data_IF_340475335888
#
_entry.id   IF_340475335888
#
_cell.length_a   1.000
_cell.length_b   1.000
_cell.length_c   1.000
_cell.angle_alpha   90.00
_cell.angle_beta   90.00
_cell.angle_gamma   90.00
#
_symmetry.space_group_name_H-M   'P 1'
#
loop_
_entity.id
_entity.type
_entity.pdbx_description
1 polymer ?
#
# COMPACT_ATOMS: atom_id res chain seq x y z
N UNK A 1 -14.48 14.80 28.22
CA UNK A 1 -14.60 13.76 28.42
C UNK A 1 -13.57 12.93 28.44
N UNK A 2 -12.86 12.12 29.82
CA UNK A 2 -12.00 11.45 29.84
C UNK A 2 -12.13 9.96 29.69
N UNK A 3 -11.53 9.41 28.99
CA UNK A 3 -11.89 7.88 28.55
C UNK A 3 -11.57 7.24 30.12
N UNK A 4 -12.31 6.41 30.40
CA UNK A 4 -12.20 5.56 31.67
C UNK A 4 -11.44 4.76 31.60
N UNK A 5 -10.68 4.46 32.89
CA UNK A 5 -9.59 3.36 33.28
C UNK A 5 -10.30 2.26 32.57
N UNK A 6 -9.37 1.58 32.21
CA UNK A 6 -9.47 0.23 31.25
C UNK A 6 -10.28 -0.65 31.90
N UNK A 7 -9.50 -0.92 33.13
CA UNK A 7 -10.47 -1.86 34.56
C UNK A 7 -12.05 -1.49 34.31
N UNK A 8 -12.47 -0.22 34.21
CA UNK A 8 -14.08 0.42 34.00
C UNK A 8 -14.93 -0.36 33.13
N UNK A 9 -13.81 -0.31 32.19
CA UNK A 9 -14.27 -1.15 30.58
C UNK A 9 -14.49 -2.40 30.29
N UNK A 10 -14.37 -3.19 31.27
CA UNK A 10 -14.30 -4.92 31.60
C UNK A 10 -13.24 -5.27 31.04
N UNK A 11 -12.42 -4.75 30.72
CA UNK A 11 -11.12 -5.63 30.20
C UNK A 11 -10.53 -6.31 31.42
N UNK A 12 -10.12 -7.77 31.83
CA UNK A 12 -9.88 -8.52 32.56
C UNK A 12 -8.32 -8.95 32.50
N UNK A 13 -6.90 -8.60 33.01
CA UNK A 13 -5.59 -9.66 32.47
C UNK A 13 -5.43 -8.58 31.79
N UNK A 14 -5.02 -6.93 31.73
CA UNK A 14 -4.44 -6.18 31.37
C UNK A 14 -2.87 -6.36 31.82
N UNK A 15 -2.00 -6.94 30.83
CA UNK A 15 -0.63 -6.71 31.17
C UNK A 15 0.12 -5.26 30.74
N UNK A 16 0.65 -4.54 31.37
CA UNK A 16 0.99 -3.23 31.66
C UNK A 16 1.19 -3.31 29.95
N UNK A 17 0.56 -1.82 29.83
CA UNK A 17 0.63 -0.65 28.65
C UNK A 17 1.73 -0.87 27.63
N UNK A 18 2.79 -1.20 28.35
CA UNK A 18 3.79 -1.87 27.18
C UNK A 18 3.38 -2.88 26.11
N UNK A 19 3.19 -3.60 26.82
CA UNK A 19 2.58 -4.86 26.33
C UNK A 19 1.63 -4.80 24.99
N UNK A 20 0.47 -3.73 25.02
CA UNK A 20 -0.94 -3.59 24.26
C UNK A 20 0.28 -2.46 23.00
N UNK A 21 0.97 -2.08 23.70
CA UNK A 21 1.84 -0.95 22.52
C UNK A 21 2.51 -1.69 21.66
N UNK A 22 3.54 -2.81 22.22
CA UNK A 22 4.45 -3.50 21.48
C UNK A 22 3.57 -4.34 20.48
N UNK A 23 2.47 -4.69 20.77
CA UNK A 23 1.41 -5.88 19.87
C UNK A 23 1.32 -4.52 19.00
N UNK A 24 0.45 -3.71 19.20
CA UNK A 24 0.18 -2.48 18.04
C UNK A 24 1.29 -2.22 17.01
N UNK A 25 2.26 -2.37 17.89
CA UNK A 25 3.39 -1.83 16.53
C UNK A 25 3.58 -2.86 15.30
N UNK A 26 3.03 -4.18 15.54
CA UNK A 26 3.41 -5.40 14.51
C UNK A 26 2.28 -4.60 13.28
N UNK A 27 1.19 -4.47 13.72
CA UNK A 27 0.23 -3.69 13.00
C UNK A 27 0.78 -2.43 12.36
N UNK A 28 1.03 -0.97 12.84
CA UNK A 28 1.10 0.25 12.76
C UNK A 28 2.23 0.13 11.56
N UNK A 29 3.72 -0.54 11.76
CA UNK A 29 5.01 -0.42 10.77
C UNK A 29 4.79 -1.12 9.68
N UNK A 30 3.42 -2.07 9.24
CA UNK A 30 3.17 -2.94 8.12
C UNK A 30 1.92 -1.70 7.47
N UNK A 31 1.63 -1.29 8.18
CA UNK A 31 -0.23 -0.26 7.55
C UNK A 31 0.36 1.05 7.00
N UNK A 32 1.20 1.73 8.22
CA UNK A 32 1.37 2.58 8.11
C UNK A 32 1.59 3.38 6.50
N UNK A 33 1.10 4.18 6.10
CA UNK A 33 1.13 4.96 4.51
C UNK A 33 2.54 5.79 4.27
N UNK A 34 4.06 4.99 4.24
CA UNK A 34 5.16 4.98 3.71
C UNK A 34 4.92 5.49 1.68
N UNK A 35 4.02 6.29 1.84
CA UNK A 35 3.39 6.13 -0.03
C UNK A 35 3.18 5.40 -0.86
N UNK A 36 2.73 4.09 0.46
CA UNK A 36 2.09 2.76 -0.06
C UNK A 36 0.22 2.84 0.27
N UNK A 37 -0.56 2.96 -0.93
CA UNK A 37 -1.59 2.87 -0.42
C UNK A 37 -2.27 0.95 -0.94
N UNK A 38 -3.18 0.71 0.36
CA UNK A 38 -3.90 -0.31 0.13
C UNK A 38 -4.77 -0.30 -0.78
N UNK A 39 -5.45 -1.36 -1.47
CA UNK A 39 -6.81 -1.65 -1.41
C UNK A 39 -7.93 -2.24 -0.11
N UNK A 40 -8.94 -2.13 0.05
CA UNK A 40 -9.67 -2.48 0.87
C UNK A 40 -9.17 -4.17 0.82
N UNK A 41 -9.07 -4.88 -0.03
CA UNK A 41 -9.30 -6.39 -0.67
C UNK A 41 -7.43 -6.40 0.29
N UNK A 42 -6.65 -5.40 -0.06
CA UNK A 42 -5.31 -6.00 0.32
C UNK A 42 -4.85 -5.99 2.25
N UNK A 43 -5.75 -4.63 2.28
CA UNK A 43 -5.84 -4.51 3.91
C UNK A 43 -6.03 -5.46 4.48
N UNK A 44 -7.15 -5.80 4.16
CA UNK A 44 -7.37 -6.75 4.69
C UNK A 44 -6.92 -8.53 4.70
N UNK A 45 -6.08 -8.42 3.97
CA UNK A 45 -5.20 -9.48 3.50
C UNK A 45 -3.95 -9.45 4.47
N UNK A 46 -3.47 -7.98 4.59
CA UNK A 46 -2.52 -7.99 5.41
C UNK A 46 -2.73 -7.99 6.76
N UNK A 47 -3.96 -7.64 7.37
CA UNK A 47 -4.16 -7.94 8.87
C UNK A 47 -4.34 -9.29 9.03
N UNK A 48 -4.73 -10.15 8.15
CA UNK A 48 -4.53 -11.47 8.30
C UNK A 48 -3.48 -11.98 8.40
N UNK A 49 -2.35 -11.89 7.76
CA UNK A 49 -0.73 -11.99 7.23
C UNK A 49 -0.34 -11.55 8.68
N UNK A 50 -0.64 -10.43 9.62
CA UNK A 50 0.11 -9.88 10.75
C UNK A 50 -0.92 -10.51 12.10
N UNK A 51 -1.68 -11.12 11.64
CA UNK A 51 -2.22 -11.74 13.22
C UNK A 51 -2.31 -12.82 13.14
N UNK A 52 -2.03 -13.80 12.03
CA UNK A 52 -1.47 -15.16 11.61
C UNK A 52 -0.07 -15.09 12.46
N UNK A 53 1.03 -14.50 11.91
CA UNK A 53 1.82 -14.05 12.68
C UNK A 53 2.44 -13.78 14.02
N UNK A 54 1.95 -13.26 14.45
CA UNK A 54 1.29 -12.36 15.73
C UNK A 54 1.10 -13.75 16.57
N UNK A 55 0.09 -14.98 15.84
CA UNK A 55 -0.41 -16.19 16.68
C UNK A 55 0.55 -17.07 16.30
N UNK A 56 1.25 -17.61 15.46
CA UNK A 56 2.78 -17.94 15.52
C UNK A 56 1.76 -19.02 14.39
N UNK A 57 0.57 -18.92 13.57
CA UNK A 57 0.26 -19.67 12.42
C UNK A 57 0.24 -19.44 11.39
N UNK A 58 1.54 -18.45 10.90
CA UNK A 58 1.61 -18.25 9.26
C UNK A 58 1.85 -19.15 8.26
N UNK A 59 2.57 -20.45 9.11
CA UNK A 59 3.00 -21.46 8.05
C UNK A 59 1.40 -21.95 7.40
N UNK A 60 0.46 -22.66 8.84
CA UNK A 60 -0.87 -23.28 8.24
C UNK A 60 -1.30 -22.15 7.32
N UNK A 61 -1.95 -20.90 7.55
CA UNK A 61 -2.53 -19.92 7.00
C UNK A 61 -2.13 -19.48 5.92
N UNK A 62 -1.08 -19.67 5.11
CA UNK A 62 -0.12 -19.39 3.92
C UNK A 62 -0.07 -20.74 3.02
N UNK A 63 -0.08 -21.87 3.74
CA UNK A 63 -0.58 -23.04 3.31
C UNK A 63 -1.91 -23.68 2.58
N UNK A 64 -2.99 -23.13 3.25
CA UNK A 64 -4.50 -23.22 3.35
C UNK A 64 -4.45 -22.16 2.04
N UNK A 65 -4.05 -20.76 1.93
CA UNK A 65 -4.98 -19.91 1.29
C UNK A 65 -3.66 -20.49 -0.05
N UNK A 66 -2.48 -20.65 -0.07
CA UNK A 66 -2.19 -21.46 -1.53
C UNK A 66 -2.70 -22.75 -1.85
N UNK A 67 -3.06 -23.72 -1.23
CA UNK A 67 -3.94 -24.41 -1.47
C UNK A 67 -5.56 -24.09 -1.85
N UNK A 68 -6.32 -23.09 -1.61
CA UNK A 68 -7.63 -22.15 -1.85
C UNK A 68 -6.79 -21.64 -3.55
N UNK A 69 -5.78 -21.52 -3.74
CA UNK A 69 -5.32 -20.62 -4.77
C UNK A 69 -4.95 -21.57 -5.94
N UNK A 70 -4.31 -22.28 -5.48
CA UNK A 70 -4.00 -23.92 -6.36
C UNK A 70 -5.11 -24.32 -6.74
N UNK A 71 -6.19 -24.36 -6.18
CA UNK A 71 -7.35 -25.10 -6.81
C UNK A 71 -7.93 -24.05 -7.67
N UNK A 72 -7.41 -24.03 -9.03
CA UNK A 72 -7.79 -23.60 -9.78
C UNK A 72 -9.00 -24.91 -10.51
N UNK A 73 -10.33 -24.04 -10.66
CA UNK A 73 -11.13 -25.10 -11.62
C UNK A 73 -10.15 -25.60 -12.43
N UNK A 74 -10.47 -26.84 -12.65
CA UNK A 74 -9.24 -27.74 -14.13
C UNK A 74 -10.15 -27.33 -15.26
N UNK A 75 -9.14 -26.39 -15.98
CA UNK A 75 -9.82 -25.54 -17.69
C UNK A 75 -9.93 -26.32 -18.40
N UNK A 76 -10.75 -26.99 -18.48
CA UNK A 76 -11.24 -28.13 -19.36
C UNK A 76 -11.17 -27.96 -20.89
N UNK A 77 -10.60 -26.19 -21.15
CA UNK A 77 -10.27 -25.95 -22.38
C UNK A 77 -9.45 -25.85 -23.05
N UNK A 78 -8.62 -26.56 -23.89
CA UNK A 78 -7.41 -26.35 -24.96
C UNK A 78 -7.62 -25.63 -25.59
N UNK A 79 -8.92 -24.47 -25.94
CA UNK A 79 -9.16 -24.23 -26.99
C UNK A 79 -8.76 -22.56 -27.19
N UNK A 80 -8.30 -21.64 -26.36
CA UNK A 80 -7.76 -20.40 -25.93
C UNK A 80 -6.61 -20.28 -26.32
N UNK A 81 -5.75 -21.07 -26.38
CA UNK A 81 -4.43 -21.06 -26.64
C UNK A 81 -3.93 -20.57 -28.14
N UNK A 82 -4.63 -19.30 -28.63
CA UNK A 82 -4.57 -18.62 -29.60
C UNK A 82 -3.04 -17.79 -29.34
N UNK A 83 -2.27 -18.05 -29.99
CA UNK A 83 -0.66 -17.85 -30.08
C UNK A 83 -0.63 -16.19 -30.11
N UNK A 84 -0.58 -15.51 -28.84
CA UNK A 84 -0.14 -14.24 -29.23
C UNK A 84 1.06 -14.02 -29.83
N UNK A 85 0.89 -14.19 -31.15
CA UNK A 85 2.05 -13.12 -31.99
C UNK A 85 2.54 -12.01 -31.86
N UNK A 86 2.70 -11.86 -30.65
CA UNK A 86 3.25 -10.36 -30.35
C UNK A 86 4.96 -10.05 -30.71
N UNK A 87 4.49 -9.23 -31.54
CA UNK A 87 5.72 -8.95 -32.41
C UNK A 87 6.71 -8.01 -30.99
N UNK A 88 8.09 -8.69 -30.86
CA UNK A 88 8.47 -7.79 -29.40
C UNK A 88 8.87 -6.71 -29.70
N UNK A 89 9.22 -6.15 -30.80
CA UNK A 89 9.49 -5.08 -31.53
C UNK A 89 8.52 -3.65 -31.40
N UNK A 90 7.36 -4.07 -31.51
CA UNK A 90 6.39 -3.12 -31.69
C UNK A 90 5.97 -2.48 -30.01
N UNK A 91 5.96 -3.82 -29.49
CA UNK A 91 5.42 -3.63 -28.13
C UNK A 91 6.59 -3.25 -26.94
N UNK A 92 7.82 -2.86 -27.48
CA UNK A 92 8.78 -2.42 -27.12
C UNK A 92 8.93 -0.66 -27.70
N UNK A 93 8.15 -0.96 -28.37
CA UNK A 93 8.55 0.92 -28.86
C UNK A 93 8.04 1.55 -27.81
N UNK A 94 8.96 2.43 -27.58
CA UNK A 94 8.75 3.71 -26.73
C UNK A 94 7.56 4.61 -27.06
N UNK A 95 6.71 4.62 -26.81
CA UNK A 95 5.36 5.28 -27.06
C UNK A 95 6.03 6.70 -26.16
N UNK A 96 5.27 7.81 -26.77
CA UNK A 96 5.45 8.89 -26.13
C UNK A 96 4.63 9.00 -25.30
N UNK A 97 4.79 9.27 -23.57
CA UNK A 97 4.54 8.75 -22.46
C UNK A 97 3.68 9.97 -22.34
N UNK A 98 2.20 10.27 -21.79
CA UNK A 98 1.40 10.90 -22.14
C UNK A 98 1.87 11.57 -20.46
N UNK A 99 1.98 13.21 -20.65
CA UNK A 99 2.61 13.77 -19.54
C UNK A 99 1.49 13.34 -18.42
N UNK A 100 1.90 13.37 -17.56
CA UNK A 100 1.05 12.77 -16.00
C UNK A 100 -0.06 14.30 -15.61
N UNK A 101 -0.91 13.61 -14.95
CA UNK A 101 -1.87 15.48 -14.56
C UNK A 101 -0.91 15.88 -13.87
N UNK A 102 -0.10 15.42 -13.05
CA UNK A 102 0.03 16.44 -11.93
C UNK A 102 1.44 17.14 -12.67
N UNK A 103 2.17 16.68 -13.88
CA UNK A 103 3.33 17.59 -14.31
C UNK A 103 2.06 18.68 -15.32
N UNK A 104 0.83 18.24 -15.94
CA UNK A 104 -0.21 19.41 -16.51
C UNK A 104 -0.61 20.78 -15.16
N UNK A 105 -1.13 19.91 -13.99
CA UNK A 105 -1.48 21.01 -13.11
C UNK A 105 -0.56 21.61 -11.76
N UNK A 106 0.52 20.65 -11.73
CA UNK A 106 1.58 20.80 -10.57
C UNK A 106 2.71 22.35 -10.70
N UNK A 107 2.43 22.87 -9.50
CA UNK A 107 3.24 23.97 -9.53
C UNK A 107 4.65 23.58 -8.93
N UNK A 108 5.51 23.76 -8.35
CA UNK A 108 6.55 23.86 -7.39
C UNK A 108 7.14 24.56 -6.98
N UNK A 109 5.81 25.09 -5.34
CA UNK A 109 6.28 25.91 -5.01
C UNK A 109 8.13 26.14 -4.37
N UNK A 110 7.91 27.71 -4.90
CA UNK A 110 9.93 28.02 -4.48
C UNK A 110 9.49 28.51 -3.27
N UNK A 111 9.42 27.74 -2.21
CA UNK A 111 9.67 28.30 -0.59
C UNK A 111 10.71 29.59 -0.31
N UNK A 112 10.77 30.48 -0.86
CA UNK A 112 12.22 31.13 -0.53
C UNK A 112 10.86 32.92 -0.90
N UNK A 113 11.95 33.70 -0.13
CA UNK A 113 11.41 34.93 -0.34
C UNK A 113 11.25 35.66 -1.68
N UNK A 114 10.62 35.94 -1.89
CA UNK A 114 10.37 36.60 -3.48
C UNK A 114 11.92 37.27 -4.29
N UNK A 115 12.48 38.22 -2.71
CA UNK A 115 13.59 39.28 -2.87
C UNK A 115 14.60 38.35 -3.32
N UNK A 116 14.50 37.35 -3.03
CA UNK A 116 15.80 36.48 -3.42
C UNK A 116 16.22 35.69 -4.66
N UNK A 117 17.69 35.52 -5.42
CA UNK A 117 18.12 35.13 -6.49
C UNK A 117 16.57 34.43 -7.71
N UNK A 118 16.00 33.18 -6.63
CA UNK A 118 15.36 32.14 -7.23
C UNK A 118 13.63 33.03 -7.19
N UNK A 119 13.54 33.79 -6.32
CA UNK A 119 11.91 34.12 -6.34
C UNK A 119 11.91 35.27 -7.64
N UNK A 120 13.19 36.34 -7.96
CA UNK A 120 13.14 37.24 -8.98
C UNK A 120 13.10 36.21 -10.25
N UNK A 121 13.93 35.29 -10.23
CA UNK A 121 13.85 34.43 -11.83
C UNK A 121 12.25 34.12 -11.79
N UNK A 122 11.70 33.38 -10.96
CA UNK A 122 10.73 32.92 -11.28
C UNK A 122 9.57 34.07 -11.66
N UNK A 123 9.42 34.99 -10.57
CA UNK A 123 8.72 36.40 -11.18
C UNK A 123 9.23 36.97 -12.55
N UNK A 124 10.14 36.56 -13.18
CA UNK A 124 10.54 37.04 -14.76
C UNK A 124 10.27 35.86 -15.51
N UNK A 125 10.10 34.71 -15.23
CA UNK A 125 9.45 33.80 -15.81
C UNK A 125 7.62 33.39 -15.95
N UNK A 126 6.99 34.23 -14.78
CA UNK A 126 5.28 34.05 -15.17
C UNK A 126 4.70 35.62 -15.27
N UNK A 127 5.80 36.70 -15.27
CA UNK A 127 5.22 37.94 -16.50
C UNK A 127 5.64 37.75 -17.74
#
# INVERSE_FOLDING_TARGET
PYLLAPQRRGFKGMRLIGSIESAHRAFTYRMKKQGKSWTIKGAKAMIGLIEARVNGELPTNLTTTLNQLTVLPKVESPHLLQELQIRTGEFLRRVPTPPSSGVIHGDIPINTATSRPMGRVLKALTH
#
